data_IF_992391432857
#
_entry.id   IF_992391432857
#
_cell.length_a   1.000
_cell.length_b   1.000
_cell.length_c   1.000
_cell.angle_alpha   90.00
_cell.angle_beta   90.00
_cell.angle_gamma   90.00
#
_symmetry.space_group_name_H-M   'P 1'
#
loop_
_entity.id
_entity.type
_entity.pdbx_description
1 polymer ?
#
# COMPACT_ATOMS: atom_id res chain seq x y z
N UNK A 1 1.90 -9.95 21.64
CA UNK A 1 2.06 -10.11 20.41
C UNK A 1 1.15 -9.20 19.18
N UNK A 2 1.49 -8.19 19.15
CA UNK A 2 0.89 -7.76 18.09
C UNK A 2 0.34 -8.59 16.30
N UNK A 3 -1.22 -8.62 16.49
CA UNK A 3 -1.70 -9.59 16.53
C UNK A 3 -1.83 -9.09 14.27
N UNK A 4 -1.82 -8.10 13.94
CA UNK A 4 -1.40 -8.09 12.50
C UNK A 4 -0.41 -7.60 12.09
N UNK A 5 0.64 -8.22 12.55
CA UNK A 5 1.70 -8.59 12.21
C UNK A 5 1.70 -10.31 11.38
N UNK A 6 0.76 -10.78 11.65
CA UNK A 6 0.18 -12.11 10.58
C UNK A 6 -0.28 -11.49 9.50
N UNK A 7 -0.85 -10.27 9.51
CA UNK A 7 -1.25 -10.20 8.06
C UNK A 7 -0.31 -9.62 6.95
N UNK A 8 -0.33 -10.05 5.95
CA UNK A 8 0.14 -9.65 4.77
C UNK A 8 0.25 -7.95 4.72
N UNK A 9 1.26 -7.01 3.95
CA UNK A 9 1.07 -5.19 3.20
C UNK A 9 -0.49 -5.44 2.50
N UNK A 10 -0.59 -6.66 1.85
CA UNK A 10 -2.51 -6.62 0.71
C UNK A 10 -3.29 -6.44 1.95
N UNK A 11 -3.25 -7.16 2.96
CA UNK A 11 -4.60 -7.40 4.23
C UNK A 11 -4.65 -6.32 4.51
N UNK A 12 -3.14 -5.64 4.92
CA UNK A 12 -3.54 -4.34 6.05
C UNK A 12 -4.06 -3.02 5.05
N UNK A 13 -3.70 -3.40 3.69
CA UNK A 13 -4.27 -2.43 2.50
C UNK A 13 -5.89 -2.61 2.56
N UNK A 14 -6.23 -3.21 2.29
CA UNK A 14 -7.85 -3.71 2.16
C UNK A 14 -8.54 -3.64 3.54
N UNK A 15 -8.21 -3.94 4.73
CA UNK A 15 -8.12 -3.99 6.41
C UNK A 15 -8.42 -1.89 6.15
N UNK A 16 -7.96 -1.46 6.06
CA UNK A 16 -7.61 0.17 6.16
C UNK A 16 -8.59 0.80 5.05
N UNK A 17 -8.98 0.08 4.17
CA UNK A 17 -9.56 0.92 2.78
C UNK A 17 -11.07 0.65 3.18
N UNK A 18 -11.24 0.49 4.12
CA UNK A 18 -13.03 -0.13 4.95
C UNK A 18 -13.05 1.07 6.30
N UNK A 19 -14.46 1.95 5.85
CA UNK A 19 -14.49 2.96 7.15
C UNK A 19 -15.00 1.86 8.69
N UNK A 20 -15.56 1.95 9.69
CA UNK A 20 -15.69 1.53 10.72
C UNK A 20 -17.08 0.94 10.61
N UNK A 21 -17.85 1.66 9.72
CA UNK A 21 -19.62 1.46 8.74
C UNK A 21 -19.24 0.58 7.86
N UNK A 22 -18.60 0.27 7.65
CA UNK A 22 -17.79 -1.35 6.14
C UNK A 22 -18.29 -0.31 4.94
N UNK A 23 -17.86 1.17 4.78
CA UNK A 23 -18.03 1.53 3.81
C UNK A 23 -16.57 1.55 3.53
N UNK A 24 -16.34 1.75 1.84
CA UNK A 24 -14.73 1.91 1.25
C UNK A 24 -14.28 3.08 1.17
N UNK A 25 -12.99 3.34 1.13
CA UNK A 25 -12.53 5.05 1.11
C UNK A 25 -12.46 5.11 -0.33
N UNK A 26 -12.66 5.98 -0.80
CA UNK A 26 -12.68 6.46 -2.16
C UNK A 26 -11.34 6.95 -2.72
N UNK A 27 -10.44 5.97 -2.26
CA UNK A 27 -9.01 6.23 -2.94
C UNK A 27 -9.02 4.69 -4.18
N UNK A 28 -8.03 4.92 -4.92
CA UNK A 28 -7.48 4.06 -5.91
C UNK A 28 -7.02 2.74 -5.28
N UNK A 29 -8.41 2.00 -4.96
CA UNK A 29 -7.93 0.30 -4.54
C UNK A 29 -7.11 -0.30 -5.47
N UNK A 30 -7.21 -0.39 -7.20
CA UNK A 30 -6.93 -0.96 -7.88
C UNK A 30 -4.91 -0.73 -8.00
N UNK A 31 -4.59 0.62 -7.33
CA UNK A 31 -3.14 0.64 -7.58
C UNK A 31 -2.96 0.03 -5.90
N UNK A 32 -3.57 -0.01 -4.74
CA UNK A 32 -3.09 0.48 -3.27
C UNK A 32 -2.76 -1.06 -3.49
N UNK A 33 -3.73 -2.11 -3.59
CA UNK A 33 -3.87 -3.78 -3.37
C UNK A 33 -2.85 -4.30 -4.05
N UNK A 34 -2.31 -4.27 -5.35
CA UNK A 34 -1.18 -4.84 -6.01
C UNK A 34 0.12 -3.90 -6.18
N UNK A 35 0.21 -2.49 -5.80
CA UNK A 35 1.14 -2.31 -5.07
C UNK A 35 1.91 -2.35 -3.65
N UNK A 36 1.07 -2.88 -2.91
CA UNK A 36 1.18 -3.97 -1.61
C UNK A 36 1.93 -5.02 -1.58
N UNK A 37 0.86 -6.12 -2.91
CA UNK A 37 1.57 -7.37 -3.55
C UNK A 37 2.74 -7.16 -3.05
N UNK A 38 3.97 -6.22 -4.54
CA UNK A 38 4.45 -6.06 -4.74
C UNK A 38 5.67 -6.15 -3.38
N UNK A 39 5.23 -4.83 -2.63
CA UNK A 39 5.51 -4.27 -1.48
C UNK A 39 6.38 -5.83 -0.47
N UNK A 40 4.95 -6.55 -0.88
CA UNK A 40 5.56 -8.20 0.35
C UNK A 40 6.35 -8.67 -0.33
N UNK A 41 5.89 -9.27 -1.77
CA UNK A 41 7.19 -9.75 -2.77
C UNK A 41 8.19 -9.55 -2.66
N UNK A 42 8.40 -8.27 -2.42
CA UNK A 42 10.09 -7.50 -2.43
C UNK A 42 10.35 -8.05 -0.85
N UNK A 43 9.89 -7.94 0.01
CA UNK A 43 10.16 -8.15 1.61
C UNK A 43 10.38 -9.88 1.68
N UNK A 44 9.94 -10.63 1.17
CA UNK A 44 10.11 -11.98 0.91
C UNK A 44 11.36 -12.63 0.04
N UNK A 45 11.90 -11.17 -0.53
CA UNK A 45 12.95 -11.32 -1.84
C UNK A 45 12.76 -12.31 -2.94
N UNK A 46 11.29 -12.28 -2.95
CA UNK A 46 11.02 -12.85 -4.65
C UNK A 46 11.34 -11.74 -5.74
N UNK A 47 11.20 -10.72 -5.58
CA UNK A 47 10.82 -9.79 -6.58
C UNK A 47 12.01 -8.47 -6.39
N UNK A 48 11.88 -7.73 -7.13
CA UNK A 48 12.84 -6.28 -7.01
C UNK A 48 12.20 -5.40 -8.07
N UNK A 49 12.57 -4.00 -7.43
CA UNK A 49 12.04 -3.02 -7.93
C UNK A 49 13.26 -1.55 -8.58
N UNK A 50 13.36 -1.78 -9.75
CA UNK A 50 14.42 -0.89 -10.52
C UNK A 50 13.71 0.30 -11.34
N UNK A 51 14.09 1.48 -10.69
CA UNK A 51 13.94 2.58 -11.67
C UNK A 51 14.90 2.57 -13.07
N UNK A 52 13.36 3.44 -13.80
CA UNK A 52 14.59 2.91 -15.23
C UNK A 52 15.30 4.89 -15.45
N UNK A 53 16.68 4.94 -16.00
CA UNK A 53 17.16 6.25 -16.44
C UNK A 53 15.83 7.61 -17.15
N UNK A 54 14.68 6.68 -17.27
CA UNK A 54 13.06 7.69 -17.77
C UNK A 54 12.51 7.78 -16.65
N UNK A 55 12.78 7.43 -15.73
CA UNK A 55 12.11 7.86 -13.98
C UNK A 55 10.78 6.82 -13.85
N UNK A 56 10.75 5.88 -14.83
CA UNK A 56 10.10 4.36 -14.68
C UNK A 56 10.05 3.52 -13.97
N UNK A 57 9.29 2.41 -13.27
CA UNK A 57 9.39 1.18 -12.42
C UNK A 57 9.58 0.20 -13.22
N UNK A 58 10.24 -0.65 -12.70
CA UNK A 58 10.40 -2.44 -13.29
C UNK A 58 10.47 -3.14 -12.47
N UNK A 59 9.58 -4.28 -12.34
CA UNK A 59 9.53 -5.26 -11.71
C UNK A 59 9.91 -6.75 -12.22
N UNK A 60 11.47 -7.00 -11.12
CA UNK A 60 12.05 -7.80 -12.11
C UNK A 60 12.02 -9.09 -11.12
N UNK A 61 12.20 -10.36 -11.14
CA UNK A 61 12.14 -11.87 -10.68
C UNK A 61 13.00 -11.96 -9.89
N UNK A 62 13.46 -12.12 -8.57
CA UNK A 62 14.91 -12.51 -7.98
C UNK A 62 14.59 -14.42 -7.65
N UNK A 63 13.30 -14.72 -7.23
CA UNK A 63 13.42 -15.99 -7.10
C UNK A 63 11.84 -16.86 -7.24
N UNK A 64 11.58 -17.31 -8.01
CA UNK A 64 10.27 -18.22 -8.07
C UNK A 64 9.57 -19.01 -7.00
N UNK A 65 10.93 -19.46 -6.44
CA UNK A 65 10.45 -20.40 -4.76
C UNK A 65 8.65 -19.93 -4.33
N UNK A 66 7.92 -20.79 -4.30
CA UNK A 66 6.85 -20.56 -3.72
C UNK A 66 7.39 -19.91 -2.45
N UNK A 67 5.76 -19.26 -1.95
CA UNK A 67 6.73 -18.37 -0.41
C UNK A 67 5.85 -19.24 0.66
N UNK A 68 5.22 -20.15 -0.04
CA UNK A 68 4.74 -21.24 1.54
C UNK A 68 3.38 -20.26 2.31
N UNK A 69 3.49 -19.04 1.72
CA UNK A 69 2.56 -18.21 2.48
C UNK A 69 1.06 -18.03 0.97
N UNK A 70 -0.14 -18.43 1.46
CA UNK A 70 -1.49 -18.08 0.20
C UNK A 70 -1.72 -17.10 -0.07
N UNK A 71 -1.68 -15.75 0.17
CA UNK A 71 -1.56 -14.13 -0.21
C UNK A 71 -0.89 -14.11 -1.00
N UNK A 72 0.43 -14.47 -1.03
CA UNK A 72 1.64 -14.44 -2.13
C UNK A 72 1.67 -15.50 -3.20
N UNK A 73 0.95 -16.30 -3.20
CA UNK A 73 0.93 -17.50 -4.18
C UNK A 73 0.83 -17.43 -5.42
N UNK A 74 -0.65 -16.63 -5.39
CA UNK A 74 -1.56 -16.38 -6.45
C UNK A 74 -0.24 -14.59 -7.65
N UNK A 75 -0.28 -13.98 -6.84
CA UNK A 75 0.73 -12.72 -6.78
C UNK A 75 2.10 -13.23 -7.68
N UNK A 76 3.00 -14.04 -6.47
CA UNK A 76 3.91 -14.47 -7.50
C UNK A 76 3.82 -15.27 -8.56
N UNK A 77 2.99 -16.34 -9.02
CA UNK A 77 2.88 -17.22 -9.94
C UNK A 77 2.05 -16.16 -11.34
N UNK A 78 1.24 -15.03 -10.89
CA UNK A 78 1.17 -14.15 -11.93
C UNK A 78 2.36 -13.24 -12.09
N UNK A 79 3.51 -12.65 -11.57
CA UNK A 79 5.18 -11.98 -11.88
C UNK A 79 5.36 -13.55 -12.98
N UNK A 80 5.93 -14.34 -11.97
CA UNK A 80 6.38 -15.34 -12.88
C UNK A 80 5.98 -15.59 -14.42
N UNK A 81 4.69 -16.21 -14.46
CA UNK A 81 4.24 -16.27 -15.73
C UNK A 81 4.27 -15.03 -16.29
N UNK A 82 4.34 -13.91 -15.89
CA UNK A 82 4.31 -12.74 -16.89
C UNK A 82 5.89 -12.60 -17.49
N UNK A 83 6.79 -12.73 -16.73
CA UNK A 83 8.20 -12.59 -17.09
C UNK A 83 8.95 -14.19 -17.87
N UNK A 84 8.70 -14.62 -17.14
CA UNK A 84 9.25 -16.74 -18.49
C UNK A 84 8.52 -16.57 -19.45
N UNK A 85 7.15 -15.41 -19.93
CA UNK A 85 6.62 -15.35 -21.42
C UNK A 85 7.74 -14.50 -22.13
N UNK A 86 8.39 -13.45 -21.26
CA UNK A 86 9.24 -12.63 -21.95
C UNK A 86 10.44 -12.37 -21.95
N UNK A 87 10.85 -13.54 -20.52
CA UNK A 87 12.25 -12.74 -20.44
C UNK A 87 13.32 -11.47 -19.79
N UNK A 88 12.34 -11.00 -19.53
CA UNK A 88 12.31 -9.11 -18.95
C UNK A 88 11.72 -8.60 -18.61
N UNK A 89 11.78 -7.99 -17.31
CA UNK A 89 11.32 -6.98 -16.13
C UNK A 89 10.41 -6.50 -16.59
N UNK A 90 9.16 -6.25 -16.04
CA UNK A 90 7.90 -5.62 -16.68
C UNK A 90 7.74 -4.30 -16.12
N UNK A 91 7.06 -3.16 -16.84
CA UNK A 91 6.47 -2.31 -15.88
C UNK A 91 6.15 -2.19 -14.67
N UNK A 92 5.88 -1.35 -13.84
CA UNK A 92 5.22 -1.35 -12.57
C UNK A 92 3.73 -1.09 -13.09
N UNK A 93 3.27 -0.17 -14.06
CA UNK A 93 2.10 0.45 -14.52
C UNK A 93 1.67 -0.73 -15.30
N UNK A 94 2.26 -1.58 -15.91
CA UNK A 94 1.61 -2.91 -16.67
C UNK A 94 1.13 -3.77 -15.52
N UNK A 95 2.14 -3.97 -14.53
CA UNK A 95 1.25 -4.68 -13.43
C UNK A 95 -0.33 -4.59 -13.19
N UNK A 96 -0.29 -2.94 -12.44
CA UNK A 96 -1.42 -2.57 -11.73
C UNK A 96 -2.27 -2.39 -12.44
N UNK A 97 -2.10 -2.68 -13.74
CA UNK A 97 -3.35 -3.20 -15.23
C UNK A 97 -3.32 -4.15 -14.86
N UNK A 98 -2.82 -5.42 -14.87
CA UNK A 98 -2.90 -6.89 -14.88
C UNK A 98 -3.75 -7.16 -13.65
N UNK A 99 -2.97 -6.58 -12.30
CA UNK A 99 -3.68 -6.82 -10.73
C UNK A 99 -5.05 -6.55 -10.78
N UNK A 100 -5.83 -5.69 -11.26
CA UNK A 100 -6.97 -5.08 -11.28
C UNK A 100 -7.61 -6.11 -10.24
N UNK A 101 -7.92 -7.32 -10.14
CA UNK A 101 -8.72 -7.92 -9.26
C UNK A 101 -7.95 -8.83 -7.76
N UNK A 102 -6.64 -7.94 -7.55
CA UNK A 102 -6.27 -8.00 -6.35
C UNK A 102 -6.86 -7.29 -4.85
N UNK A 103 -7.41 -6.47 -5.38
CA UNK A 103 -8.75 -5.95 -4.21
C UNK A 103 -9.67 -6.87 -4.02
N UNK A 104 -9.89 -7.34 -4.84
CA UNK A 104 -11.35 -8.29 -4.27
C UNK A 104 -11.03 -9.59 -4.08
N UNK A 105 -9.98 -10.59 -4.76
CA UNK A 105 -8.94 -11.52 -3.75
C UNK A 105 -8.39 -11.36 -2.90
N UNK A 106 -8.20 -10.40 -2.22
CA UNK A 106 -7.71 -10.00 -0.95
C UNK A 106 -8.90 -9.89 -0.25
N UNK A 107 -9.91 -9.13 -0.25
CA UNK A 107 -10.97 -8.56 0.39
C UNK A 107 -11.64 -9.87 0.32
N UNK A 108 -11.92 -11.22 -0.19
CA UNK A 108 -12.55 -12.26 -0.41
C UNK A 108 -11.54 -13.11 0.94
N UNK A 109 -10.36 -13.69 0.78
CA UNK A 109 -9.91 -14.16 1.51
C UNK A 109 -9.61 -13.75 3.14
N UNK A 110 -9.27 -12.39 3.46
CA UNK A 110 -9.61 -11.63 4.47
C UNK A 110 -11.53 -12.09 4.91
N UNK A 111 -12.40 -11.67 4.38
CA UNK A 111 -13.83 -12.38 4.76
C UNK A 111 -13.43 -14.09 5.35
N UNK A 112 -12.94 -14.67 4.46
CA UNK A 112 -12.69 -15.97 4.66
C UNK A 112 -12.13 -16.34 6.25
N UNK A 113 -10.93 -15.28 6.38
CA UNK A 113 -10.40 -15.64 7.73
C UNK A 113 -10.88 -15.01 8.94
N UNK A 114 -12.30 -14.26 8.75
CA UNK A 114 -13.20 -13.57 9.49
C UNK A 114 -12.59 -12.24 10.16
N UNK A 115 -11.88 -11.45 9.39
CA UNK A 115 -10.99 -10.06 9.24
C UNK A 115 -11.70 -8.97 8.35
N UNK A 116 -12.59 -9.49 7.81
CA UNK A 116 -13.97 -8.41 7.51
C UNK A 116 -15.11 -9.45 7.54
N UNK A 117 -16.58 -8.74 7.94
CA UNK A 117 -17.69 -9.06 7.74
C UNK A 117 -18.64 -8.35 6.69
N UNK A 118 -18.69 -9.67 6.23
CA UNK A 118 -19.63 -8.90 5.01
C UNK A 118 -21.52 -8.76 5.16
N UNK A 119 -21.68 -7.30 5.86
CA UNK A 119 -23.35 -6.99 5.38
C UNK A 119 -23.59 -6.22 4.11
N UNK A 120 -24.62 -7.23 4.09
CA UNK A 120 -25.54 -6.75 2.77
C UNK A 120 -26.90 -5.66 3.22
N UNK A 121 -26.15 -4.23 2.37
CA UNK A 121 -27.41 -3.48 2.53
C UNK A 121 -28.48 -3.29 1.42
N UNK A 122 -29.34 -2.74 1.77
CA UNK A 122 -30.15 -2.40 0.27
C UNK A 122 -30.62 -1.14 0.68
N UNK A 123 -29.77 -0.12 -0.41
CA UNK A 123 -30.16 1.14 -0.86
C UNK A 123 -31.71 1.10 -1.34
N UNK A 124 -32.22 1.99 -0.99
CA UNK A 124 -33.98 1.75 -1.44
C UNK A 124 -34.57 1.11 -1.12
N UNK A 125 -33.79 0.29 -0.05
CA UNK A 125 -34.74 -1.34 -0.60
C UNK A 125 -34.98 -2.28 -2.02
N UNK A 126 -33.80 -2.16 -2.77
CA UNK A 126 -33.74 -3.12 -4.24
C UNK A 126 -32.48 -2.49 -4.52
N UNK A 127 -31.27 -1.94 -4.32
CA UNK A 127 -30.07 -1.84 -4.56
C UNK A 127 -29.65 -2.42 -3.69
N UNK A 128 -29.06 -3.42 -3.93
CA UNK A 128 -28.10 -3.99 -3.33
C UNK A 128 -26.67 -3.39 -3.13
N UNK A 129 -26.10 -3.08 -2.20
CA UNK A 129 -25.43 -2.53 -1.31
C UNK A 129 -24.33 -3.10 -0.70
N UNK A 130 -23.21 -4.19 -1.05
CA UNK A 130 -22.03 -4.41 0.11
C UNK A 130 -21.27 -3.54 0.73
N UNK A 131 -21.44 -4.04 1.82
CA UNK A 131 -20.65 -3.40 3.10
C UNK A 131 -19.39 -4.69 3.67
N UNK A 132 -18.50 -4.44 3.82
CA UNK A 132 -17.72 -4.62 4.65
C UNK A 132 -16.85 -4.16 6.07
N UNK A 133 -17.12 -4.80 7.04
CA UNK A 133 -16.62 -4.06 8.34
C UNK A 133 -15.50 -4.91 8.62
N UNK A 134 -14.11 -3.79 9.00
CA UNK A 134 -12.86 -4.59 9.52
C UNK A 134 -13.56 -4.92 10.94
N UNK A 135 -12.14 -5.79 11.06
CA UNK A 135 -11.96 -6.41 12.62
C UNK A 135 -11.59 -4.99 13.07
N UNK A 136 -12.55 -4.17 14.25
CA UNK A 136 -12.42 -3.02 14.92
C UNK A 136 -11.10 -3.19 15.49
N UNK A 137 -10.58 -4.01 16.37
CA UNK A 137 -9.28 -3.85 17.16
C UNK A 137 -8.57 -3.88 16.48
N UNK A 138 -8.08 -5.01 14.90
CA UNK A 138 -7.40 -5.16 14.18
C UNK A 138 -6.71 -3.88 13.89
N UNK A 139 -8.06 -3.06 13.05
CA UNK A 139 -7.82 -1.95 12.18
C UNK A 139 -7.90 -0.66 13.04
N UNK A 140 -8.02 -0.73 13.88
CA UNK A 140 -7.62 0.00 15.22
C UNK A 140 -5.76 0.21 15.83
N UNK A 141 -5.55 -0.84 15.75
CA UNK A 141 -4.14 -0.91 16.06
C UNK A 141 -2.93 -0.52 15.00
N UNK A 142 -3.75 -0.93 13.47
CA UNK A 142 -2.73 -0.42 12.51
C UNK A 142 -3.03 0.80 12.27
N UNK A 143 -3.98 1.51 12.52
CA UNK A 143 -4.13 3.26 12.92
C UNK A 143 -3.54 3.93 13.53
N UNK A 144 -3.19 3.01 14.80
CA UNK A 144 -2.76 3.39 16.12
C UNK A 144 -1.30 3.73 15.73
N UNK A 145 -0.40 2.36 15.14
CA UNK A 145 0.68 2.15 14.88
C UNK A 145 0.96 3.48 13.95
N UNK A 146 0.30 3.31 12.62
CA UNK A 146 0.05 4.75 11.80
C UNK A 146 0.43 6.37 12.48
N UNK A 147 -0.22 6.10 13.26
CA UNK A 147 0.05 7.33 14.30
C UNK A 147 0.99 7.73 14.77
N UNK A 148 1.21 6.94 16.03
CA UNK A 148 2.83 6.85 16.70
C UNK A 148 3.48 7.04 15.91
N UNK A 149 3.79 6.28 14.24
CA UNK A 149 4.63 6.85 13.35
C UNK A 149 4.89 8.01 12.82
N UNK A 150 3.98 8.32 13.11
CA UNK A 150 3.33 9.96 12.73
C UNK A 150 4.09 10.95 13.55
N UNK A 151 4.02 10.52 14.40
CA UNK A 151 3.95 11.47 15.68
C UNK A 151 5.67 11.79 16.47
N UNK A 152 6.29 10.71 16.35
CA UNK A 152 7.39 10.44 16.86
C UNK A 152 7.66 9.25 17.43
N UNK A 153 6.62 8.51 18.22
CA UNK A 153 6.27 7.69 19.07
C UNK A 153 7.26 6.71 19.00
N UNK A 154 7.43 5.93 17.90
CA UNK A 154 7.64 4.80 17.09
C UNK A 154 8.68 4.70 16.29
N UNK A 155 9.61 3.91 16.02
CA UNK A 155 10.67 4.00 15.22
C UNK A 155 9.92 3.53 14.14
N UNK A 156 10.17 3.42 13.01
CA UNK A 156 10.01 2.83 11.87
C UNK A 156 10.99 0.97 11.32
N UNK A 157 9.90 0.35 11.26
CA UNK A 157 10.18 -1.00 10.83
C UNK A 157 10.23 -1.27 9.13
N UNK A 158 11.01 -2.48 8.54
CA UNK A 158 10.52 -2.41 7.27
C UNK A 158 8.48 -2.75 6.84
N UNK A 159 8.19 -3.01 7.64
CA UNK A 159 6.75 -3.13 6.79
C UNK A 159 5.72 -2.25 7.24
N UNK A 160 6.22 -1.18 8.15
CA UNK A 160 5.30 0.05 8.51
C UNK A 160 5.77 0.70 7.51
N UNK A 161 7.44 0.85 7.28
CA UNK A 161 8.13 2.03 6.64
C UNK A 161 7.35 1.63 4.77
N UNK A 162 6.75 0.35 4.42
CA UNK A 162 6.16 0.09 3.35
C UNK A 162 4.67 0.46 2.96
N UNK A 163 4.24 0.34 4.35
CA UNK A 163 2.81 0.13 4.64
C UNK A 163 2.46 1.97 4.30
N UNK A 164 3.58 2.92 5.25
CA UNK A 164 3.37 4.05 4.76
C UNK A 164 3.84 4.01 3.36
N UNK A 165 5.12 3.80 2.26
CA UNK A 165 4.98 4.71 1.39
C UNK A 165 3.78 3.84 0.34
N UNK A 166 2.86 3.14 0.66
CA UNK A 166 1.32 2.84 0.01
C UNK A 166 0.65 4.17 0.48
N UNK A 167 0.12 4.39 1.79
CA UNK A 167 -0.89 5.06 2.18
C UNK A 167 -0.52 6.66 2.41
N UNK A 168 0.71 7.15 2.21
CA UNK A 168 0.53 8.54 2.40
C UNK A 168 0.17 9.16 1.03
N UNK A 169 1.34 8.41 -0.17
CA UNK A 169 0.39 8.89 -1.70
C UNK A 169 -0.36 9.24 -1.98
N UNK A 170 -1.25 7.77 -1.42
CA UNK A 170 -2.82 7.28 -1.95
C UNK A 170 -4.13 8.44 -1.50
N UNK A 171 -3.18 9.32 -0.37
CA UNK A 171 -4.23 10.31 0.32
C UNK A 171 -4.83 9.73 1.46
N UNK A 172 -4.85 7.78 1.81
CA UNK A 172 -5.44 7.86 2.55
C UNK A 172 -5.29 7.59 4.02
N UNK A 173 -4.17 8.09 4.22
CA UNK A 173 -3.81 8.63 5.49
C UNK A 173 -4.74 9.84 6.03
N UNK A 174 -5.31 10.52 5.48
CA UNK A 174 -6.01 11.83 5.66
C UNK A 174 -7.47 11.01 5.87
N UNK A 175 -7.79 9.96 5.57
CA UNK A 175 -9.37 9.26 5.92
C UNK A 175 -9.05 8.95 7.15
N UNK A 176 -7.83 8.31 7.44
CA UNK A 176 -7.54 7.60 8.65
C UNK A 176 -7.59 8.29 9.94
N UNK A 177 -6.88 9.28 9.74
CA UNK A 177 -6.12 9.86 11.02
C UNK A 177 -6.12 11.50 10.34
N UNK A 178 -6.89 12.46 11.67
CA UNK A 178 -6.76 13.94 11.52
C UNK A 178 -5.42 14.20 12.08
N UNK A 179 -4.42 14.31 11.03
CA UNK A 179 -2.94 14.39 11.16
C UNK A 179 -2.60 16.16 11.15
N UNK A 180 -2.04 16.47 12.09
CA UNK A 180 -1.28 17.79 11.96
C UNK A 180 -0.43 18.34 10.23
N UNK A 181 0.24 19.33 9.75
CA UNK A 181 1.17 19.49 9.11
C UNK A 181 2.89 18.53 9.46
N UNK A 182 2.67 18.92 10.26
CA UNK A 182 4.10 17.88 11.04
C UNK A 182 3.99 16.52 10.92
N UNK A 183 3.09 16.15 11.50
CA UNK A 183 2.96 14.84 11.62
C UNK A 183 2.74 13.95 10.28
N UNK A 184 2.14 14.68 8.65
CA UNK A 184 1.66 14.27 7.67
C UNK A 184 3.10 14.77 6.95
N UNK A 185 4.00 15.50 7.64
CA UNK A 185 5.30 16.01 7.06
C UNK A 185 6.28 14.68 7.12
N UNK A 186 6.09 14.02 8.28
CA UNK A 186 7.35 12.93 8.67
C UNK A 186 6.67 12.03 8.29
N UNK A 187 5.20 11.58 7.90
CA UNK A 187 4.98 10.52 7.16
C UNK A 187 5.43 10.60 5.79
N UNK A 188 5.56 11.70 4.97
CA UNK A 188 5.94 12.19 4.08
C UNK A 188 7.78 11.47 3.61
N UNK A 189 8.46 11.61 4.76
CA UNK A 189 9.76 11.94 4.57
C UNK A 189 9.91 10.14 4.97
N UNK A 190 9.18 9.52 5.43
CA UNK A 190 9.03 7.84 5.70
C UNK A 190 8.83 7.38 4.28
N UNK A 191 7.78 7.99 3.54
CA UNK A 191 7.50 7.37 2.18
C UNK A 191 8.23 7.78 1.28
N UNK A 192 9.18 8.43 1.83
CA UNK A 192 10.30 9.22 0.75
C UNK A 192 11.40 8.00 0.79
N UNK A 193 11.83 7.24 1.91
CA UNK A 193 12.86 6.14 2.35
C UNK A 193 13.85 7.11 3.25
N UNK A 194 13.41 8.45 3.64
CA UNK A 194 13.93 9.55 4.42
C UNK A 194 13.92 9.15 6.00
N UNK A 195 14.98 9.79 6.64
CA UNK A 195 14.80 9.50 8.17
C UNK A 195 14.83 7.76 8.41
N UNK A 196 15.17 7.35 7.46
CA UNK A 196 14.77 5.34 7.77
C UNK A 196 16.25 4.64 8.13
N UNK A 197 17.31 5.80 8.24
CA UNK A 197 18.82 5.37 8.63
C UNK A 197 18.68 4.42 9.97
N UNK A 198 19.39 2.76 9.44
CA UNK A 198 19.73 2.03 10.48
C UNK A 198 18.48 1.32 11.67
N UNK A 199 17.23 1.93 10.85
CA UNK A 199 15.88 1.51 11.09
C UNK A 199 15.06 0.22 10.46
N UNK A 200 16.05 0.65 9.23
CA UNK A 200 14.73 -0.34 7.88
C UNK A 200 15.96 -1.01 6.80
N UNK A 201 15.88 -1.71 6.84
CA UNK A 201 17.02 -2.47 5.69
C UNK A 201 16.74 -1.71 4.53
N UNK A 202 18.42 -1.62 3.65
CA UNK A 202 18.42 -0.81 2.56
C UNK A 202 17.47 -1.03 1.18
N UNK A 203 17.04 -2.32 1.20
CA UNK A 203 15.92 -2.85 0.08
C UNK A 203 14.78 -2.03 0.49
N UNK A 204 14.49 -1.68 1.82
CA UNK A 204 13.00 -1.84 1.91
C UNK A 204 12.91 -0.79 1.42
N UNK A 205 14.03 0.70 2.22
CA UNK A 205 13.93 2.00 2.05
C UNK A 205 13.92 2.41 0.56
N UNK A 206 14.30 1.54 -0.57
CA UNK A 206 15.12 1.71 -1.84
C UNK A 206 12.81 1.42 -2.44
N UNK A 207 12.79 0.27 -2.10
CA UNK A 207 11.46 -0.16 -2.84
C UNK A 207 10.34 0.87 -2.15
N UNK A 208 10.16 1.45 -0.96
CA UNK A 208 9.24 1.76 -0.88
C UNK A 208 9.36 3.61 -1.15
N UNK A 209 10.28 3.83 -1.60
CA UNK A 209 10.63 5.42 -2.23
C UNK A 209 10.34 5.32 -3.92
N UNK A 210 10.42 3.93 -4.39
CA UNK A 210 9.66 3.67 -5.99
C UNK A 210 8.57 3.68 -5.99
N UNK A 211 7.75 2.99 -5.01
CA UNK A 211 6.12 2.25 -4.71
C UNK A 211 5.88 3.74 -4.19
N UNK A 212 6.28 4.70 -3.48
CA UNK A 212 5.75 6.30 -3.67
C UNK A 212 5.60 6.84 -4.33
N UNK A 213 6.44 7.34 -5.27
CA UNK A 213 6.95 7.81 -6.64
C UNK A 213 5.86 7.19 -7.29
N UNK A 214 5.71 5.99 -7.79
CA UNK A 214 4.33 5.18 -8.54
C UNK A 214 3.16 5.29 -7.91
N UNK A 215 2.54 5.35 -6.47
CA UNK A 215 1.26 5.51 -6.04
C UNK A 215 0.81 6.88 -6.38
N UNK A 216 1.78 7.84 -6.00
CA UNK A 216 1.48 8.95 -6.17
C UNK A 216 1.34 10.01 -7.40
N UNK A 217 2.20 9.32 -8.20
CA UNK A 217 2.63 9.76 -9.56
C UNK A 217 1.07 10.00 -10.95
N UNK A 218 0.23 9.42 -9.90
CA UNK A 218 -1.17 9.82 -11.13
C UNK A 218 -1.44 11.43 -11.06
N UNK A 219 -1.05 12.15 -10.49
CA UNK A 219 -1.51 13.53 -10.65
C UNK A 219 0.38 14.19 -10.85
N UNK A 220 0.16 15.12 -11.84
CA UNK A 220 1.11 15.73 -11.88
C UNK A 220 0.96 16.80 -11.13
N UNK A 221 2.78 16.71 -10.61
CA UNK A 221 3.23 18.53 -10.06
C UNK A 221 2.67 19.99 -10.32
N UNK A 222 1.86 19.86 -9.72
CA UNK A 222 1.34 21.58 -9.92
C UNK A 222 2.43 22.35 -8.41
N UNK A 223 3.69 22.36 -8.76
CA UNK A 223 4.48 23.37 -8.12
C UNK A 223 4.17 24.41 -8.28
N UNK A 224 3.30 25.40 -7.40
CA UNK A 224 2.97 26.81 -8.79
C UNK A 224 3.85 27.44 -7.17
N UNK A 225 4.70 27.59 -6.89
CA UNK A 225 5.82 28.64 -6.02
C UNK A 225 5.47 29.71 -6.71
N UNK A 226 4.54 30.84 -6.52
CA UNK A 226 5.01 32.03 -6.67
C UNK A 226 4.77 32.80 -5.76
N UNK A 227 6.42 33.39 -5.26
CA UNK A 227 6.42 34.48 -4.49
C UNK A 227 6.89 35.82 -5.41
N UNK A 228 5.99 36.62 -5.31
CA UNK A 228 6.12 37.71 -6.03
C UNK A 228 5.70 38.89 -5.17
N UNK A 229 6.61 39.51 -4.26
CA UNK A 229 6.28 40.89 -3.28
C UNK A 229 7.09 41.70 -4.53
N UNK A 230 6.41 43.08 -4.03
CA UNK A 230 6.90 44.58 -4.07
C UNK A 230 5.78 45.45 -4.86
N UNK A 231 5.09 46.52 -4.40
CA UNK A 231 4.17 47.55 -4.93
C UNK A 231 3.64 48.43 -3.97
N UNK A 232 4.29 49.53 -3.63
CA UNK A 232 3.69 50.88 -3.21
C UNK A 232 4.30 51.23 -2.30
#
# INVERSE_FOLDING_TARGET
>A
MEAHLSLSLPDQIVLLLHGPDGRQHGVNHQVLTPAAELAELVMYGRAELTRTAFGGVKIGLLDSTPVGFEPLEHPLSALVGRIAGKGKPIPFQTWLAERRSAFQEQRWALRQRGYLEHEPEKLLGFIPRDRYRPNGPLQQELIGELGQLARGERSPDDRLALLVAIVYPSGLYRRLLGFDRSQSRRLKHIAKGQDLEGAVSAAVAATGAVIAGAVGGGGGDGGGGGDGGGGG
#
